data_IF_736788783171
#
_entry.id   IF_736788783171
#
_cell.length_a   1.000
_cell.length_b   1.000
_cell.length_c   1.000
_cell.angle_alpha   90.00
_cell.angle_beta   90.00
_cell.angle_gamma   90.00
#
_symmetry.space_group_name_H-M   'P 1'
#
loop_
_entity.id
_entity.type
_entity.pdbx_description
1 polymer ?
#
# COMPACT_ATOMS: atom_id res chain seq x y z
N UNK A 1 11.61 0.38 -18.39
CA UNK A 1 11.75 -0.13 -16.46
C UNK A 1 10.49 -0.67 -16.02
N UNK A 2 9.36 -0.20 -16.48
CA UNK A 2 7.62 -0.58 -15.87
C UNK A 2 7.79 -2.43 -16.20
N UNK A 3 8.42 -3.01 -17.17
CA UNK A 3 7.81 -4.08 -17.94
C UNK A 3 8.10 -5.31 -16.65
N UNK A 4 9.01 -4.89 -16.31
CA UNK A 4 9.95 -6.16 -15.05
C UNK A 4 9.23 -6.03 -14.12
N UNK A 5 8.50 -4.71 -13.38
CA UNK A 5 7.80 -4.42 -11.87
C UNK A 5 6.87 -5.13 -12.08
N UNK A 6 5.80 -4.84 -13.45
CA UNK A 6 4.70 -5.33 -13.49
C UNK A 6 4.77 -7.18 -13.42
N UNK A 7 5.78 -7.77 -14.32
CA UNK A 7 5.68 -9.19 -14.62
C UNK A 7 6.46 -9.64 -13.03
N UNK A 8 7.39 -8.90 -12.22
CA UNK A 8 7.33 -9.61 -10.61
C UNK A 8 6.02 -9.31 -9.66
N UNK A 9 5.06 -8.18 -9.93
CA UNK A 9 3.70 -7.95 -9.23
C UNK A 9 2.49 -9.31 -9.46
N UNK A 10 2.87 -9.71 -11.14
CA UNK A 10 2.17 -11.15 -11.34
C UNK A 10 2.44 -12.33 -10.64
N UNK A 11 4.04 -12.23 -10.48
CA UNK A 11 4.83 -12.90 -9.68
C UNK A 11 4.15 -13.40 -8.26
N UNK A 12 4.31 -12.62 -7.78
CA UNK A 12 3.94 -12.45 -6.52
C UNK A 12 2.44 -12.75 -6.13
N UNK A 13 1.14 -12.55 -7.76
CA UNK A 13 0.00 -12.94 -7.23
C UNK A 13 0.10 -14.46 -7.57
N UNK A 14 1.10 -14.99 -8.11
CA UNK A 14 1.30 -16.66 -8.42
C UNK A 14 1.83 -17.24 -7.11
N UNK A 15 2.92 -17.16 -6.38
CA UNK A 15 3.22 -17.63 -6.02
C UNK A 15 2.80 -17.42 -4.19
N UNK A 16 2.35 -16.35 -4.02
CA UNK A 16 1.41 -15.43 -2.68
C UNK A 16 0.19 -15.66 -2.46
N UNK A 17 -0.44 -15.69 -3.61
CA UNK A 17 -2.23 -15.38 -3.79
C UNK A 17 -2.88 -14.27 -3.79
N UNK A 18 -1.89 -13.23 -3.42
CA UNK A 18 -2.05 -12.13 -3.32
C UNK A 18 -2.68 -11.21 -5.02
N UNK A 19 -3.95 -10.88 -4.81
CA UNK A 19 -4.41 -10.38 -5.93
C UNK A 19 -3.51 -8.94 -6.75
N UNK A 20 -3.17 -9.52 -8.19
CA UNK A 20 -2.71 -8.78 -8.66
C UNK A 20 -3.33 -6.59 -8.90
N UNK A 21 -4.65 -6.77 -8.63
CA UNK A 21 -5.25 -5.66 -8.47
C UNK A 21 -5.11 -4.66 -7.37
N UNK A 22 -4.89 -5.74 -6.42
CA UNK A 22 -4.98 -5.25 -4.83
C UNK A 22 -3.42 -4.86 -4.50
N UNK A 23 -2.11 -4.94 -5.39
CA UNK A 23 -1.15 -4.90 -4.99
C UNK A 23 -1.15 -3.45 -6.16
N UNK A 24 -1.64 -3.40 -7.30
CA UNK A 24 -1.42 -2.27 -8.06
C UNK A 24 -2.58 -0.96 -6.92
N UNK A 25 -3.59 -1.32 -6.87
CA UNK A 25 -3.96 -0.01 -6.35
C UNK A 25 -3.82 0.01 -5.18
N UNK A 26 -2.98 -0.71 -4.52
CA UNK A 26 -2.18 -0.15 -3.27
C UNK A 26 -1.01 0.54 -3.68
N UNK A 27 0.02 0.04 -4.76
CA UNK A 27 0.96 0.87 -5.72
C UNK A 27 0.59 2.41 -6.31
N UNK A 28 -0.57 2.47 -6.88
CA UNK A 28 -1.19 3.29 -7.42
C UNK A 28 -1.49 4.79 -5.68
N UNK A 29 -2.07 4.40 -5.16
CA UNK A 29 -2.72 5.21 -3.97
C UNK A 29 -1.05 6.03 -2.85
N UNK A 30 0.06 4.54 -2.60
CA UNK A 30 1.12 5.09 -2.33
C UNK A 30 1.90 5.69 -3.04
N UNK A 31 2.14 5.97 -4.23
CA UNK A 31 2.77 6.34 -5.34
C UNK A 31 1.92 8.26 -4.87
N UNK A 32 0.98 8.64 -5.31
CA UNK A 32 0.18 9.38 -4.98
C UNK A 32 0.24 10.42 -3.85
N UNK A 33 0.23 9.21 -2.37
CA UNK A 33 0.74 9.80 -1.32
C UNK A 33 2.06 10.03 -0.93
N UNK A 34 3.22 9.21 -1.92
CA UNK A 34 4.46 9.73 -1.71
C UNK A 34 4.34 11.14 -2.63
N UNK A 35 3.73 11.55 -3.80
CA UNK A 35 3.91 12.49 -4.43
C UNK A 35 3.56 13.71 -4.02
N UNK A 36 2.14 13.70 -3.06
CA UNK A 36 1.86 14.74 -2.19
C UNK A 36 2.75 14.98 -1.29
N UNK A 37 3.44 14.12 -0.47
CA UNK A 37 4.23 14.63 -0.04
C UNK A 37 5.49 15.27 -0.18
N UNK A 38 6.10 14.98 -1.44
CA UNK A 38 7.27 15.53 -2.59
C UNK A 38 6.66 17.29 -3.01
N UNK A 39 5.04 17.22 -3.12
CA UNK A 39 4.98 18.25 -3.28
C UNK A 39 4.61 19.41 -2.20
N UNK A 40 3.88 18.89 -1.10
CA UNK A 40 4.02 20.07 -0.06
C UNK A 40 5.54 20.31 0.44
N UNK A 41 6.43 19.54 0.02
CA UNK A 41 8.11 20.06 0.61
C UNK A 41 9.03 20.86 -0.60
N UNK A 42 7.85 21.21 -1.83
CA UNK A 42 8.12 22.41 -2.72
C UNK A 42 7.40 23.24 -2.55
N UNK A 43 5.95 23.11 -1.76
CA UNK A 43 5.11 23.94 -1.18
C UNK A 43 4.66 24.45 -0.45
N UNK A 44 5.65 24.77 0.57
CA UNK A 44 4.92 25.01 1.75
C UNK A 44 4.04 25.97 2.37
N UNK A 45 3.84 27.04 1.38
CA UNK A 45 2.77 27.70 1.71
C UNK A 45 1.29 27.32 1.18
N UNK A 46 1.42 26.12 0.56
CA UNK A 46 -0.12 25.94 -0.56
C UNK A 46 -1.04 25.40 0.72
N UNK A 47 -2.17 25.28 0.53
CA UNK A 47 -3.19 25.07 1.25
C UNK A 47 -3.11 23.77 0.80
N UNK A 48 -3.11 22.98 1.01
CA UNK A 48 -2.98 21.34 0.70
C UNK A 48 -4.44 20.25 1.41
N UNK A 49 -5.28 21.38 1.72
CA UNK A 49 -6.37 20.68 2.28
C UNK A 49 -7.22 20.47 0.74
N UNK A 50 -7.14 21.15 0.10
CA UNK A 50 -8.37 21.22 -1.19
C UNK A 50 -7.35 20.49 -2.26
N UNK A 51 -6.42 19.93 -2.24
CA UNK A 51 -5.16 19.09 -3.20
C UNK A 51 -4.97 18.24 -3.12
N UNK A 52 -5.77 16.93 -3.91
CA UNK A 52 -5.53 15.66 -4.06
C UNK A 52 -4.34 15.41 -4.98
N UNK A 53 -3.83 13.81 -5.02
CA UNK A 53 -3.31 13.22 -6.19
C UNK A 53 -3.69 12.29 -6.23
N UNK A 54 -4.01 11.69 -7.60
CA UNK A 54 -4.45 10.58 -8.03
C UNK A 54 -3.01 9.73 -8.73
N UNK A 55 -2.40 8.53 -8.61
CA UNK A 55 -1.60 7.79 -9.54
C UNK A 55 -2.19 6.98 -10.66
N UNK A 56 -2.34 6.61 -11.61
CA UNK A 56 -2.44 5.35 -12.78
C UNK A 56 -1.43 4.47 -13.43
N UNK A 57 -1.48 3.24 -12.91
CA UNK A 57 -0.14 2.50 -13.55
C UNK A 57 -1.03 1.56 -14.42
N UNK A 58 -0.38 1.39 -16.07
CA UNK A 58 -0.93 0.66 -16.85
C UNK A 58 -0.86 -0.70 -17.00
N UNK A 59 -1.70 -1.60 -16.37
CA UNK A 59 -1.37 -3.00 -16.10
C UNK A 59 -0.28 -4.17 -16.99
N UNK A 60 -0.44 -3.22 -18.56
CA UNK A 60 0.30 -3.56 -19.16
C UNK A 60 1.61 -3.25 -19.61
N UNK A 61 1.68 -2.37 -19.73
CA UNK A 61 3.37 -1.38 -19.82
C UNK A 61 3.79 -1.26 -18.86
N UNK A 62 3.19 -0.96 -17.71
CA UNK A 62 3.26 0.12 -16.22
C UNK A 62 4.06 1.10 -16.10
N UNK A 63 3.41 1.64 -17.25
CA UNK A 63 3.79 3.24 -17.41
C UNK A 63 2.50 4.29 -15.97
N UNK A 64 3.34 4.91 -15.35
CA UNK A 64 2.21 5.78 -14.71
C UNK A 64 2.56 7.11 -14.87
N UNK A 65 1.29 7.66 -14.79
CA UNK A 65 0.63 8.78 -15.29
C UNK A 65 0.14 9.51 -13.19
N UNK A 66 0.29 10.88 -13.08
CA UNK A 66 -0.01 11.12 -12.32
C UNK A 66 -0.97 12.33 -12.35
N UNK A 67 -1.89 12.41 -11.55
CA UNK A 67 -3.18 13.71 -12.00
C UNK A 67 -3.17 14.45 -10.80
N UNK A 68 -3.51 15.87 -10.54
CA UNK A 68 -3.86 16.99 -9.39
C UNK A 68 -5.29 16.65 -9.48
N UNK A 69 -5.19 16.62 -8.23
CA UNK A 69 -6.89 16.74 -8.42
C UNK A 69 -7.59 17.83 -7.49
N UNK A 70 -8.19 18.97 -7.73
CA UNK A 70 -8.73 19.67 -7.36
C UNK A 70 -9.81 19.13 -6.22
N UNK A 71 -10.18 19.56 -5.10
CA UNK A 71 -10.91 19.03 -4.09
C UNK A 71 -12.22 20.07 -3.80
N UNK A 72 -12.78 19.63 -3.65
CA UNK A 72 -14.05 20.54 -2.44
C UNK A 72 -14.92 19.80 -1.73
N UNK A 73 -15.11 20.48 -0.67
CA UNK A 73 -16.15 19.93 0.55
C UNK A 73 -17.13 19.75 -0.03
N UNK A 74 -18.16 19.11 0.16
CA UNK A 74 -19.58 18.68 -0.24
C UNK A 74 -20.34 18.36 0.77
N UNK A 75 -21.36 18.87 1.16
CA UNK A 75 -22.39 17.80 2.49
C UNK A 75 -22.49 16.24 1.23
N UNK A 76 -22.31 15.29 1.86
CA UNK A 76 -22.86 14.06 1.67
C UNK A 76 -24.41 14.15 1.04
N UNK A 77 -25.04 13.20 0.50
CA UNK A 77 -26.41 12.85 0.58
C UNK A 77 -27.15 12.08 2.11
N UNK A 78 -26.36 11.75 2.97
CA UNK A 78 -26.97 11.56 4.29
C UNK A 78 -27.05 13.25 5.33
N UNK A 79 -26.66 14.52 4.80
CA UNK A 79 -26.48 15.32 5.24
C UNK A 79 -25.72 15.60 6.60
N UNK A 80 -25.26 14.77 6.96
CA UNK A 80 -24.07 14.72 8.09
C UNK A 80 -22.80 14.65 7.73
N UNK A 81 -22.43 13.84 6.81
CA UNK A 81 -21.00 13.78 6.41
C UNK A 81 -20.51 14.37 5.63
N UNK A 82 -19.45 15.41 5.45
CA UNK A 82 -18.79 16.01 4.72
C UNK A 82 -18.04 14.97 3.94
N UNK A 83 -17.78 15.26 2.81
CA UNK A 83 -16.69 14.57 1.37
C UNK A 83 -15.84 15.08 0.62
N UNK A 84 -15.35 15.05 0.41
CA UNK A 84 -13.86 15.70 -0.89
C UNK A 84 -14.41 15.05 -1.87
N UNK A 85 -15.14 15.91 -2.94
CA UNK A 85 -15.65 15.47 -4.11
C UNK A 85 -14.34 16.27 -5.39
N UNK A 86 -13.81 15.62 -6.41
CA UNK A 86 -12.78 15.96 -7.32
C UNK A 86 -13.97 16.74 -8.23
N UNK A 87 -13.20 18.21 -8.13
CA UNK A 87 -14.00 19.07 -9.16
C UNK A 87 -13.47 18.93 -10.60
N UNK A 88 -12.00 19.30 -10.70
CA UNK A 88 -11.04 18.88 -11.71
C UNK A 88 -10.24 18.11 -11.40
N UNK A 89 -9.72 17.33 -12.84
CA UNK A 89 -8.35 16.10 -12.20
C UNK A 89 -7.62 16.80 -13.52
N UNK A 90 -5.98 17.40 -13.26
CA UNK A 90 -5.23 18.02 -14.62
C UNK A 90 -3.86 16.78 -14.05
N UNK A 91 -3.31 16.58 -15.77
CA UNK A 91 -2.12 15.29 -15.94
C UNK A 91 -1.26 15.78 -15.43
N UNK A 92 -0.39 15.81 -15.02
CA UNK A 92 0.99 16.27 -14.02
C UNK A 92 2.28 15.35 -14.83
N UNK A 93 3.16 16.50 -15.14
CA UNK A 93 4.20 15.94 -15.36
C UNK A 93 5.29 15.54 -14.01
N UNK A 94 5.57 14.40 -14.01
CA UNK A 94 5.88 13.68 -12.80
C UNK A 94 7.86 13.98 -12.92
N UNK A 95 8.38 14.54 -12.02
CA UNK A 95 9.95 14.84 -11.99
C UNK A 95 10.51 13.37 -12.29
N UNK A 96 11.89 13.11 -12.88
CA UNK A 96 12.48 12.04 -13.49
C UNK A 96 13.36 11.40 -11.60
N UNK A 97 13.34 12.08 -10.92
CA UNK A 97 13.72 11.76 -9.50
C UNK A 97 12.64 11.51 -8.83
N UNK A 98 11.39 11.74 -8.87
CA UNK A 98 10.44 11.02 -8.36
C UNK A 98 10.44 9.55 -8.52
N UNK A 99 10.35 9.13 -10.40
CA UNK A 99 9.56 8.51 -10.74
C UNK A 99 10.54 7.49 -11.21
N UNK A 100 12.14 7.71 -10.38
CA UNK A 100 13.58 6.83 -9.97
C UNK A 100 13.45 6.24 -8.74
N UNK A 101 13.65 7.16 -7.96
CA UNK A 101 14.26 7.30 -6.26
C UNK A 101 12.90 6.84 -5.61
N UNK A 102 12.06 7.46 -5.67
CA UNK A 102 11.10 7.93 -4.86
C UNK A 102 10.30 6.57 -4.93
N UNK A 103 9.59 6.91 -6.22
CA UNK A 103 8.98 5.94 -6.68
C UNK A 103 9.40 4.32 -6.30
N UNK A 104 10.53 3.81 -6.52
CA UNK A 104 10.76 2.56 -6.46
C UNK A 104 11.10 1.92 -4.93
N UNK A 105 11.46 3.17 -4.33
CA UNK A 105 11.67 2.65 -2.62
C UNK A 105 9.95 2.64 -2.24
N UNK A 106 8.80 3.72 -2.78
CA UNK A 106 7.57 3.69 -2.34
C UNK A 106 7.08 1.90 -2.85
N UNK A 107 7.34 1.67 -3.85
CA UNK A 107 6.63 0.65 -4.79
C UNK A 107 7.34 -0.96 -4.16
N UNK A 108 8.74 -0.77 -3.68
CA UNK A 108 9.10 -1.75 -2.71
C UNK A 108 8.27 -2.11 -0.77
N UNK A 109 8.04 -0.79 -0.92
CA UNK A 109 8.01 -1.10 0.35
C UNK A 109 6.36 -1.49 0.76
N UNK A 110 5.27 -1.20 -0.86
CA UNK A 110 3.74 -1.17 -0.92
C UNK A 110 4.11 -2.79 -0.77
N UNK A 111 5.06 -3.62 -1.70
CA UNK A 111 5.30 -5.26 -1.54
C UNK A 111 5.03 -5.36 -0.83
N UNK A 112 6.27 -5.31 -0.22
CA UNK A 112 6.38 -5.70 1.43
C UNK A 112 5.45 -5.42 2.20
N UNK A 113 4.44 -4.59 2.47
CA UNK A 113 3.59 -4.36 3.47
C UNK A 113 2.58 -5.29 2.76
N UNK A 114 1.92 -5.74 1.34
CA UNK A 114 1.19 -6.35 1.47
C UNK A 114 1.90 -7.94 1.44
N UNK A 115 2.83 -8.07 1.24
CA UNK A 115 3.47 -9.73 1.52
C UNK A 115 3.36 -9.87 3.07
N UNK A 116 3.84 -9.06 3.99
CA UNK A 116 3.49 -9.31 5.33
C UNK A 116 1.83 -9.42 5.76
N UNK A 117 1.08 -8.63 4.94
CA UNK A 117 -0.39 -8.77 5.33
C UNK A 117 -1.44 -9.90 4.75
N UNK A 118 -0.54 -10.46 3.60
CA UNK A 118 -0.79 -11.83 3.31
C UNK A 118 -0.20 -12.69 4.19
N UNK A 119 0.89 -13.16 4.52
CA UNK A 119 1.04 -13.48 5.31
C UNK A 119 0.79 -14.10 6.64
N UNK A 120 0.58 -13.18 7.57
CA UNK A 120 -0.35 -12.98 8.48
C UNK A 120 -1.86 -13.78 8.26
N UNK A 121 -2.11 -12.83 7.28
CA UNK A 121 -3.83 -13.44 6.96
C UNK A 121 -3.73 -15.07 6.76
N UNK A 122 -3.07 -15.85 6.11
CA UNK A 122 -2.72 -16.93 5.72
C UNK A 122 -2.51 -18.12 7.15
N UNK A 123 -1.27 -17.12 7.65
CA UNK A 123 -1.24 -17.34 9.32
C UNK A 123 -2.40 -17.48 10.29
N UNK A 124 -3.10 -16.34 10.18
CA UNK A 124 -4.54 -16.16 11.01
C UNK A 124 -5.24 -17.56 10.75
N UNK A 125 -5.78 -17.69 9.25
CA UNK A 125 -5.95 -18.86 8.90
C UNK A 125 -6.15 -20.27 9.18
N UNK A 126 -4.75 -20.39 9.46
CA UNK A 126 -4.29 -21.74 9.51
C UNK A 126 -4.75 -21.99 11.27
N UNK A 127 -4.65 -20.87 11.79
CA UNK A 127 -5.10 -21.00 13.50
C UNK A 127 -6.14 -20.64 13.83
N UNK A 128 -7.47 -20.04 13.20
CA UNK A 128 -8.39 -19.68 13.32
C UNK A 128 -9.36 -20.70 13.45
N UNK A 129 -9.18 -21.90 13.36
CA UNK A 129 -10.17 -23.00 13.00
C UNK A 129 -9.48 -23.92 14.70
N UNK A 130 -8.50 -23.82 15.21
CA UNK A 130 -7.42 -24.52 16.05
C UNK A 130 -7.61 -24.57 17.48
N UNK A 131 -8.43 -22.90 17.83
CA UNK A 131 -8.99 -22.61 19.10
C UNK A 131 -9.29 -24.11 20.18
N UNK A 132 -8.53 -24.23 20.92
CA UNK A 132 -8.30 -24.75 22.32
C UNK A 132 -7.50 -26.42 21.74
N UNK A 133 -6.83 -26.45 20.82
CA UNK A 133 -5.66 -27.71 20.44
C UNK A 133 -4.68 -27.30 21.41
N UNK A 134 -4.21 -28.79 21.41
CA UNK A 134 -2.87 -28.28 22.30
C UNK A 134 -1.58 -28.86 21.35
N UNK A 135 -1.21 -27.84 21.32
CA UNK A 135 0.19 -27.67 20.50
C UNK A 135 1.52 -27.40 21.08
N UNK A 136 2.81 -28.24 20.73
CA UNK A 136 4.24 -28.12 20.71
C UNK A 136 4.75 -26.76 20.71
N UNK A 137 6.07 -26.12 20.95
CA UNK A 137 6.29 -25.36 20.04
C UNK A 137 7.89 -25.58 21.13
N UNK A 138 9.27 -24.76 20.72
CA UNK A 138 10.32 -24.72 21.02
C UNK A 138 10.20 -23.18 21.36
N UNK A 139 10.93 -23.19 22.77
CA UNK A 139 11.36 -21.57 23.33
C UNK A 139 12.55 -21.02 22.81
N UNK A 140 11.88 -19.88 22.18
CA UNK A 140 12.78 -19.24 21.60
C UNK A 140 13.80 -18.39 22.43
N UNK A 141 12.54 -17.54 23.46
CA UNK A 141 13.67 -16.36 24.10
C UNK A 141 12.69 -16.40 26.01
N UNK A 142 13.15 -16.38 27.11
CA UNK A 142 12.48 -16.50 27.78
C UNK A 142 12.75 -15.05 29.27
N UNK A 143 11.78 -14.32 29.06
CA UNK A 143 11.78 -13.05 29.96
C UNK A 143 10.94 -13.50 31.19
N UNK A 144 11.44 -12.28 32.24
CA UNK A 144 10.65 -12.77 33.28
C UNK A 144 9.05 -12.11 33.17
N UNK A 145 8.42 -11.41 32.11
CA UNK A 145 7.17 -11.33 32.23
C UNK A 145 6.49 -12.00 31.32
N UNK A 146 7.67 -12.59 29.77
CA UNK A 146 6.96 -13.17 28.94
C UNK A 146 8.18 -14.07 28.00
N UNK A 147 7.22 -15.05 27.49
CA UNK A 147 8.34 -16.47 26.84
C UNK A 147 7.65 -16.28 25.48
N UNK A 148 8.59 -16.45 24.43
CA UNK A 148 8.44 -15.89 22.82
C UNK A 148 8.66 -17.53 22.54
N UNK A 149 7.34 -18.36 21.95
CA UNK A 149 7.41 -19.96 21.98
C UNK A 149 7.24 -19.58 20.03
N UNK A 150 8.50 -20.50 19.64
CA UNK A 150 8.21 -21.23 18.28
C UNK A 150 7.63 -22.27 18.48
N UNK A 151 6.22 -21.57 17.35
CA UNK A 151 5.51 -22.89 17.47
C UNK A 151 5.59 -24.08 15.84
N UNK A 152 6.84 -23.70 15.11
CA UNK A 152 7.11 -23.68 13.55
C UNK A 152 6.73 -22.88 12.77
N UNK A 153 6.17 -22.75 11.70
CA UNK A 153 5.89 -21.49 10.74
C UNK A 153 5.59 -20.43 11.42
N UNK A 154 5.28 -20.23 12.68
CA UNK A 154 4.75 -18.69 13.11
C UNK A 154 5.44 -18.73 14.38
N UNK A 155 6.27 -17.54 14.48
CA UNK A 155 7.10 -16.89 15.73
C UNK A 155 5.90 -16.35 16.48
N UNK A 156 5.57 -16.75 17.93
CA UNK A 156 4.22 -16.16 18.73
C UNK A 156 5.10 -16.04 20.13
#
# INVERSE_FOLDING_TARGET
MNVEMIAALRELEREKGIAFDTILQGLEEAMAAAYKSAWKQEHPDADDDFVGFRAEIDPETGEMRMFQQQLEEVEAEDGETLVMKVLSEEEVTVTDDFKGRIGAQTAKQVIFQKLRDAEREMTYEEFAGREGDIVTGIVQQSERRYTLLDLGKVEA
#
